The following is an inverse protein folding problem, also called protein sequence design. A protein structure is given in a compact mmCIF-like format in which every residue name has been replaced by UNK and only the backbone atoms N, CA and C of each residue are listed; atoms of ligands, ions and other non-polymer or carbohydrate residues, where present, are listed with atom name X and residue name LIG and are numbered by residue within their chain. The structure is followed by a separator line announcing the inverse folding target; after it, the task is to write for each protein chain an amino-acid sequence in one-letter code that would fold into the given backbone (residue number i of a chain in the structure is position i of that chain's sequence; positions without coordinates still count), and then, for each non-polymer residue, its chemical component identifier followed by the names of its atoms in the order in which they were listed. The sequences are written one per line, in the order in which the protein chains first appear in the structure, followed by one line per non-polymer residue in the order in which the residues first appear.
data_IF_762594209458
#
_entry.id   IF_762594209458
#
_cell.length_a   1.000
_cell.length_b   1.000
_cell.length_c   1.000
_cell.angle_alpha   90.00
_cell.angle_beta   90.00
_cell.angle_gamma   90.00
#
_symmetry.space_group_name_H-M   'P 1'
#
loop_
_entity.id
_entity.type
_entity.pdbx_description
1 polymer ?
#
# COMPACT_ATOMS: atom_id res chain seq x y z
N UNK A 1 26.47 7.53 13.72
CA UNK A 1 25.40 7.96 14.93
C UNK A 1 24.39 8.91 14.75
N UNK A 2 22.90 8.73 14.66
CA UNK A 2 22.33 9.62 14.83
C UNK A 2 22.52 11.06 15.58
N UNK A 3 22.06 12.34 15.43
CA UNK A 3 21.76 13.83 15.96
C UNK A 3 20.72 13.25 17.37
N UNK A 4 20.73 13.96 18.40
CA UNK A 4 19.51 14.43 19.12
C UNK A 4 18.36 14.26 18.27
N UNK A 5 18.44 15.29 17.25
CA UNK A 5 16.92 15.54 17.06
C UNK A 5 16.53 14.59 15.68
N UNK A 6 17.93 13.98 15.15
CA UNK A 6 17.18 12.96 14.22
C UNK A 6 16.87 11.75 14.64
N UNK A 7 17.68 11.35 16.07
CA UNK A 7 16.74 10.08 17.18
C UNK A 7 15.29 10.71 17.39
N UNK A 8 15.05 11.81 17.93
CA UNK A 8 14.33 12.14 18.66
C UNK A 8 13.05 11.83 17.62
N UNK A 9 13.10 12.26 16.77
CA UNK A 9 12.06 12.28 15.14
C UNK A 9 11.89 10.79 14.50
N UNK A 10 13.36 10.38 14.65
CA UNK A 10 12.72 8.88 14.03
C UNK A 10 12.03 7.72 15.25
N UNK A 11 12.41 7.97 16.76
CA UNK A 11 11.61 7.15 17.86
C UNK A 11 10.05 7.86 17.67
N UNK A 12 9.79 9.20 17.69
CA UNK A 12 8.73 9.56 17.41
C UNK A 12 8.16 9.10 16.24
N UNK A 13 8.65 8.89 14.51
CA UNK A 13 7.56 7.87 13.86
C UNK A 13 7.30 6.77 14.26
N UNK A 14 8.82 5.80 14.67
CA UNK A 14 8.35 4.39 15.23
C UNK A 14 7.40 4.72 15.88
N UNK A 15 7.00 4.98 17.04
CA UNK A 15 6.47 5.04 18.20
C UNK A 15 4.82 5.48 17.21
N UNK A 16 4.38 6.00 16.58
CA UNK A 16 3.17 7.21 15.97
C UNK A 16 3.44 5.84 14.46
N UNK A 17 3.91 5.16 13.88
CA UNK A 17 3.59 4.52 12.54
C UNK A 17 3.67 3.21 12.60
N UNK A 18 4.82 2.53 13.40
CA UNK A 18 5.58 1.42 13.65
C UNK A 18 6.95 1.00 12.93
N UNK A 19 7.05 1.93 11.38
CA UNK A 19 7.83 2.15 10.43
C UNK A 19 9.51 2.34 11.77
N UNK A 20 10.35 1.33 11.51
CA UNK A 20 11.59 1.83 11.99
C UNK A 20 12.28 2.09 10.63
N UNK A 21 12.95 3.21 11.31
CA UNK A 21 13.77 4.19 10.81
C UNK A 21 15.40 3.88 11.23
N UNK A 22 15.82 3.49 10.35
CA UNK A 22 17.68 2.98 10.80
C UNK A 22 18.41 3.85 11.05
N UNK A 23 19.32 3.87 12.13
CA UNK A 23 20.65 4.62 12.39
C UNK A 23 21.43 4.90 11.30
N UNK A 24 21.71 4.17 10.24
CA UNK A 24 22.33 4.59 9.12
C UNK A 24 21.58 5.65 7.97
N UNK A 25 20.52 5.99 8.22
CA UNK A 25 19.66 6.65 7.68
C UNK A 25 19.55 8.06 7.78
N UNK A 26 20.79 8.93 8.96
CA UNK A 26 20.88 10.15 9.08
C UNK A 26 20.59 10.68 8.20
N UNK A 27 21.30 11.07 7.06
CA UNK A 27 21.07 11.78 5.36
C UNK A 27 19.62 11.49 5.05
N UNK A 28 18.97 10.70 4.94
CA UNK A 28 17.62 10.69 4.77
C UNK A 28 16.93 11.51 5.76
N UNK A 29 16.51 11.42 6.89
CA UNK A 29 15.68 11.68 7.93
C UNK A 29 16.02 13.41 7.85
N UNK A 30 17.70 13.94 7.43
CA UNK A 30 17.60 15.10 7.87
C UNK A 30 17.19 15.65 6.06
N UNK A 31 17.31 15.25 5.29
CA UNK A 31 16.76 15.47 3.45
C UNK A 31 15.38 15.13 3.68
N UNK A 32 14.46 14.64 4.36
CA UNK A 32 13.00 14.80 4.37
C UNK A 32 12.39 15.50 5.12
N UNK A 33 13.23 15.83 6.42
CA UNK A 33 12.45 16.78 7.76
C UNK A 33 12.91 18.46 7.13
N UNK A 34 14.10 18.57 6.40
CA UNK A 34 14.56 19.56 6.25
C UNK A 34 13.52 20.80 5.58
N UNK A 35 12.61 20.59 4.56
CA UNK A 35 11.70 20.77 3.63
C UNK A 35 10.29 20.84 4.80
N UNK A 36 10.05 19.91 5.66
CA UNK A 36 9.04 20.46 6.49
C UNK A 36 9.56 21.56 7.90
N UNK A 37 10.47 21.82 7.73
CA UNK A 37 11.32 22.20 8.84
C UNK A 37 11.06 23.78 8.39
N UNK A 38 11.87 23.69 7.29
CA UNK A 38 11.46 24.99 6.64
C UNK A 38 9.76 26.03 5.90
N UNK A 39 8.82 24.83 5.67
CA UNK A 39 7.84 25.08 5.10
C UNK A 39 7.28 25.92 6.97
N UNK A 40 7.76 25.74 8.11
CA UNK A 40 7.44 26.02 8.74
C UNK A 40 7.99 26.83 9.71
N UNK A 41 8.98 27.78 8.68
CA UNK A 41 9.56 28.81 8.78
C UNK A 41 11.06 28.44 9.82
N UNK A 42 11.49 27.63 9.87
CA UNK A 42 12.70 27.14 10.75
C UNK A 42 13.90 27.37 9.60
N UNK A 43 14.96 27.87 9.67
CA UNK A 43 16.16 27.72 9.00
C UNK A 43 16.86 26.21 8.86
N UNK A 44 16.54 24.86 9.47
CA UNK A 44 17.06 23.64 9.53
C UNK A 44 16.45 22.73 11.03
N UNK A 45 16.47 21.57 10.81
CA UNK A 45 16.20 20.60 11.60
C UNK A 45 15.85 20.85 12.73
N UNK A 46 17.46 21.44 13.63
CA UNK A 46 18.11 20.92 14.50
C UNK A 46 17.21 22.67 15.52
N UNK A 47 16.95 23.46 14.63
CA UNK A 47 15.63 24.43 15.55
C UNK A 47 14.15 24.06 15.31
N UNK A 48 14.13 23.48 14.59
CA UNK A 48 12.67 22.92 14.47
C UNK A 48 12.61 21.81 15.38
N UNK A 49 13.79 20.82 15.83
CA UNK A 49 13.46 19.86 17.61
C UNK A 49 13.74 21.06 18.51
N UNK A 50 14.31 22.14 18.54
CA UNK A 50 14.45 22.86 20.00
C UNK A 50 13.18 23.52 20.12
N UNK A 51 12.26 23.82 19.11
CA UNK A 51 11.00 24.39 19.03
C UNK A 51 10.08 23.31 19.38
N UNK A 52 10.08 22.18 18.94
CA UNK A 52 9.25 21.49 19.28
C UNK A 52 9.34 20.16 20.14
N UNK A 53 10.19 19.71 20.52
CA UNK A 53 10.69 18.50 21.31
C UNK A 53 9.66 18.40 22.64
N UNK A 54 9.09 19.46 23.10
CA UNK A 54 8.35 19.20 24.54
C UNK A 54 6.74 19.74 24.37
N UNK A 55 6.31 19.83 23.38
CA UNK A 55 5.04 19.65 22.79
C UNK A 55 5.07 19.51 21.31
N UNK A 56 4.97 17.92 20.65
CA UNK A 56 4.30 17.58 19.81
C UNK A 56 2.87 17.65 19.40
N UNK A 57 2.00 17.86 18.60
CA UNK A 57 0.58 17.60 18.99
C UNK A 57 0.12 17.06 17.49
N UNK A 58 -0.79 16.54 17.14
CA UNK A 58 -1.00 15.51 16.84
C UNK A 58 -0.96 15.60 15.33
N UNK A 59 -1.28 17.00 14.63
CA UNK A 59 -0.69 17.63 13.14
C UNK A 59 0.20 17.48 12.73
N UNK A 60 1.68 18.07 13.59
CA UNK A 60 3.04 17.78 13.54
C UNK A 60 2.72 15.88 13.44
N UNK A 61 2.78 15.69 14.46
CA UNK A 61 2.91 13.96 14.15
C UNK A 61 2.37 13.25 12.72
N UNK A 62 1.63 13.93 12.56
CA UNK A 62 0.99 13.37 11.04
C UNK A 62 1.57 13.85 9.91
N UNK A 63 2.24 14.95 9.94
CA UNK A 63 3.55 14.84 8.73
C UNK A 63 4.64 14.99 9.18
N UNK A 64 5.44 14.62 10.39
CA UNK A 64 6.57 13.58 10.26
C UNK A 64 6.56 12.70 9.65
N UNK A 65 5.18 11.28 10.37
CA UNK A 65 4.90 10.73 9.52
C UNK A 65 5.26 10.59 7.97
N UNK A 66 4.43 11.03 7.26
CA UNK A 66 4.20 11.86 6.19
C UNK A 66 5.29 12.13 5.15
N UNK A 67 6.19 12.80 6.51
CA UNK A 67 7.79 13.37 5.37
C UNK A 67 8.35 12.26 5.39
N UNK A 68 8.64 11.14 6.51
CA UNK A 68 9.39 9.83 6.52
C UNK A 68 8.95 8.36 6.42
N UNK A 69 8.03 8.45 5.74
CA UNK A 69 6.74 7.60 4.95
C UNK A 69 7.62 7.18 3.45
N UNK A 70 8.20 6.30 2.93
CA UNK A 70 8.80 5.95 1.78
C UNK A 70 7.82 5.42 0.69
N UNK A 71 7.15 6.09 -0.27
CA UNK A 71 6.20 5.77 -0.89
C UNK A 71 6.39 5.38 -2.65
N UNK A 72 7.49 4.59 -2.71
CA UNK A 72 8.32 3.99 -4.17
C UNK A 72 6.82 3.02 -4.43
N UNK A 73 6.75 3.21 -5.81
CA UNK A 73 5.48 2.37 -6.40
C UNK A 73 5.31 2.75 -7.72
N UNK A 74 4.77 1.65 -8.57
CA UNK A 74 4.53 1.60 -9.64
C UNK A 74 3.28 1.09 -9.95
N UNK A 75 2.90 0.82 -11.34
CA UNK A 75 1.98 0.28 -12.24
C UNK A 75 2.73 -0.86 -12.24
N UNK A 76 2.03 -1.88 -11.78
CA UNK A 76 1.79 -3.20 -11.91
C UNK A 76 3.53 -3.95 -11.87
N UNK A 77 3.42 -3.17 -10.21
CA UNK A 77 5.14 -3.33 -9.67
C UNK A 77 5.64 -5.20 -9.21
N UNK A 78 6.43 -5.47 -9.78
CA UNK A 78 6.33 -7.23 -10.17
C UNK A 78 5.44 -7.66 -10.80
N UNK A 79 5.47 -7.95 -11.56
CA UNK A 79 4.18 -8.57 -13.03
C UNK A 79 4.14 -9.92 -12.43
N UNK A 80 4.77 -10.35 -11.92
CA UNK A 80 4.07 -11.72 -10.83
C UNK A 80 2.82 -11.65 -9.98
N UNK A 81 2.18 -11.41 -9.46
CA UNK A 81 1.02 -10.91 -8.48
C UNK A 81 0.03 -10.78 -9.44
N UNK A 82 0.03 -9.61 -10.48
CA UNK A 82 -0.48 -9.42 -11.40
C UNK A 82 -1.21 -10.64 -12.57
N UNK A 83 -0.13 -11.20 -12.63
CA UNK A 83 0.00 -12.49 -13.90
C UNK A 83 -0.33 -13.66 -12.80
N UNK A 84 -0.67 -13.89 -12.08
CA UNK A 84 -1.29 -14.90 -11.04
C UNK A 84 -2.80 -14.49 -10.55
N UNK A 85 -2.83 -13.26 -10.68
CA UNK A 85 -4.56 -12.36 -9.81
C UNK A 85 -4.95 -12.72 -11.14
N UNK A 86 -4.63 -12.20 -12.83
CA UNK A 86 -5.10 -12.55 -14.22
C UNK A 86 -5.55 -14.00 -14.84
N UNK A 87 -4.34 -14.97 -14.48
CA UNK A 87 -4.03 -16.47 -15.37
C UNK A 87 -5.28 -17.43 -13.67
N UNK A 88 -4.79 -16.72 -12.32
CA UNK A 88 -5.22 -18.39 -11.63
C UNK A 88 -6.60 -17.70 -10.67
N UNK A 89 -6.38 -16.50 -10.36
CA UNK A 89 -7.73 -15.82 -9.14
C UNK A 89 -8.81 -15.21 -10.07
N UNK A 90 -8.70 -14.46 -10.89
CA UNK A 90 -9.69 -13.70 -11.42
C UNK A 90 -10.90 -14.89 -12.87
N UNK A 91 -10.05 -15.90 -13.09
CA UNK A 91 -11.81 -16.73 -13.96
C UNK A 91 -12.31 -17.32 -12.25
N UNK A 92 -11.47 -18.06 -11.71
CA UNK A 92 -12.05 -18.63 -10.25
C UNK A 92 -13.33 -17.48 -9.85
N UNK A 93 -12.83 -16.46 -9.59
CA UNK A 93 -14.39 -15.05 -8.95
C UNK A 93 -15.35 -15.09 -9.96
N UNK A 94 -14.62 -14.78 -11.48
CA UNK A 94 -15.79 -14.44 -12.14
C UNK A 94 -16.54 -16.15 -12.43
N UNK A 95 -16.30 -17.28 -12.03
CA UNK A 95 -17.18 -18.51 -11.82
C UNK A 95 -18.13 -18.26 -10.52
N UNK A 96 -17.67 -17.92 -9.63
CA UNK A 96 -18.59 -17.53 -8.64
C UNK A 96 -19.75 -16.86 -8.71
N UNK A 97 -20.98 -17.28 -8.30
CA UNK A 97 -22.07 -16.74 -8.07
C UNK A 97 -21.90 -14.96 -7.04
N UNK A 98 -20.94 -15.45 -5.70
CA UNK A 98 -20.87 -14.08 -4.97
C UNK A 98 -20.00 -13.27 -5.25
N UNK A 99 -21.03 -12.18 -5.10
CA UNK A 99 -20.66 -10.50 -5.34
C UNK A 99 -21.05 -10.01 -3.88
N UNK A 100 -20.40 -9.04 -3.96
CA UNK A 100 -19.06 -8.17 -4.36
C UNK A 100 -18.27 -8.80 -4.11
N UNK A 101 -16.41 -8.86 -5.27
CA UNK A 101 -15.28 -9.09 -5.03
C UNK A 101 -15.28 -8.14 -4.13
N UNK A 102 -14.25 -8.11 -2.51
CA UNK A 102 -13.66 -7.18 -2.42
C UNK A 102 -12.37 -7.43 -2.15
N UNK A 103 -11.47 -6.31 -2.85
CA UNK A 103 -10.28 -6.50 -2.12
C UNK A 103 -9.92 -5.31 -1.80
N UNK A 104 -8.75 -5.70 -0.96
CA UNK A 104 -8.27 -4.49 -0.22
C UNK A 104 -6.59 -4.19 -0.51
N UNK A 105 -6.04 -3.30 -1.04
CA UNK A 105 -4.73 -2.84 -1.07
C UNK A 105 -4.14 -1.79 -0.01
N UNK A 106 -3.76 -2.90 0.96
CA UNK A 106 -3.33 -2.23 2.67
C UNK A 106 -1.76 -1.15 1.49
N UNK A 107 -1.48 0.08 2.38
CA UNK A 107 -0.42 0.59 1.75
C UNK A 107 -0.41 1.16 0.44
N UNK A 108 -1.08 1.44 0.34
CA UNK A 108 -1.65 1.65 -1.35
C UNK A 108 -0.73 3.03 -1.73
N UNK A 109 0.19 4.01 -0.94
CA UNK A 109 0.22 4.76 -1.71
C UNK A 109 0.05 5.47 -2.63
N UNK A 110 0.60 6.00 -3.67
CA UNK A 110 -0.06 7.37 -4.49
C UNK A 110 -0.94 6.35 -6.02
N UNK A 111 -1.14 5.12 -5.10
CA UNK A 111 -2.59 4.28 -6.09
C UNK A 111 -1.74 3.37 -7.52
N UNK A 112 -0.71 3.36 -7.89
CA UNK A 112 -0.42 2.69 -8.99
C UNK A 112 -0.66 1.31 -8.55
N UNK A 113 -1.12 0.96 -7.39
CA UNK A 113 -0.80 -0.71 -7.18
C UNK A 113 -2.73 -1.35 -7.36
N UNK A 114 -3.70 -0.47 -6.69
CA UNK A 114 -4.82 -0.76 -6.56
C UNK A 114 -5.88 -0.33 -8.31
N UNK A 115 -4.92 0.82 -8.71
CA UNK A 115 -5.46 0.82 -10.24
C UNK A 115 -4.50 -0.49 -11.36
N UNK A 116 -3.58 -0.67 -11.00
CA UNK A 116 -2.93 -1.93 -11.61
C UNK A 116 -3.65 -2.97 -11.40
N UNK A 117 -4.51 -3.30 -10.15
CA UNK A 117 -5.59 -4.28 -9.81
C UNK A 117 -6.65 -3.97 -10.42
N UNK A 118 -7.54 -2.65 -10.43
CA UNK A 118 -8.69 -2.63 -11.39
C UNK A 118 -8.47 -3.32 -12.64
N UNK A 119 -7.40 -2.26 -13.44
CA UNK A 119 -7.21 -2.20 -14.82
C UNK A 119 -7.35 -4.14 -15.28
N UNK A 120 -6.43 -4.90 -14.18
CA UNK A 120 -6.17 -6.28 -14.16
C UNK A 120 -7.54 -7.44 -14.83
N UNK A 121 -8.19 -6.60 -13.70
CA UNK A 121 -9.72 -7.03 -13.75
C UNK A 121 -10.89 -6.63 -14.73
N UNK A 122 -10.76 -5.89 -15.84
CA UNK A 122 -11.32 -4.88 -16.27
C UNK A 122 -10.76 -5.33 -17.97
N UNK A 123 -9.48 -5.90 -17.72
CA UNK A 123 -8.85 -6.66 -19.35
C UNK A 123 -9.42 -7.85 -19.13
N UNK A 124 -9.79 -8.91 -17.94
CA UNK A 124 -10.07 -9.97 -18.10
C UNK A 124 -11.91 -9.88 -18.29
N UNK A 125 -12.26 -9.42 -17.86
CA UNK A 125 -13.86 -9.18 -17.29
C UNK A 125 -14.20 -7.36 -17.67
N UNK A 126 -14.39 -7.05 -18.99
CA UNK A 126 -14.79 -6.14 -19.27
C UNK A 126 -15.77 -4.78 -19.00
N UNK A 127 -17.21 -5.77 -18.84
CA UNK A 127 -18.45 -5.38 -18.02
C UNK A 127 -18.40 -5.59 -16.87
N UNK A 128 -17.43 -5.94 -16.13
CA UNK A 128 -17.48 -5.32 -14.74
C UNK A 128 -17.89 -4.26 -14.06
N UNK A 129 -18.53 -3.93 -13.00
CA UNK A 129 -19.26 -2.76 -12.22
C UNK A 129 -18.09 -2.62 -10.84
N UNK A 130 -18.56 -1.70 -10.26
CA UNK A 130 -18.07 -1.04 -9.10
C UNK A 130 -19.18 -1.80 -8.12
N UNK A 131 -20.74 -2.52 -8.81
CA UNK A 131 -21.09 -3.31 -7.83
C UNK A 131 -20.36 -4.49 -7.68
N UNK A 132 -19.72 -4.74 -8.70
CA UNK A 132 -19.18 -6.05 -8.61
C UNK A 132 -18.05 -6.28 -7.71
N UNK A 133 -17.17 -5.82 -8.21
CA UNK A 133 -16.00 -5.31 -7.30
C UNK A 133 -15.59 -4.02 -6.35
N UNK A 134 -15.17 -4.39 -5.19
CA UNK A 134 -14.52 -3.07 -4.73
C UNK A 134 -13.36 -3.28 -4.33
N UNK A 135 -12.30 -2.10 -4.70
CA UNK A 135 -11.08 -1.92 -3.85
C UNK A 135 -10.72 -1.00 -2.97
N UNK A 136 -10.80 -1.29 -1.65
CA UNK A 136 -10.00 -0.54 -0.82
C UNK A 136 -8.91 -0.27 -0.68
N UNK A 137 -8.45 1.23 -0.86
CA UNK A 137 -6.91 1.06 -0.98
C UNK A 137 -7.03 2.18 0.32
N UNK A 138 -6.00 1.82 1.29
CA UNK A 138 -5.74 2.75 2.64
C UNK A 138 -3.88 2.80 2.64
N UNK A 139 -3.87 4.24 3.13
CA UNK A 139 -2.64 4.70 3.99
C UNK A 139 -2.43 5.13 5.02
N UNK A 140 -1.36 5.27 5.65
CA UNK A 140 -0.57 6.09 6.96
C UNK A 140 -0.49 7.33 6.20
N UNK A 141 -0.01 7.37 4.72
CA UNK A 141 0.24 9.09 4.19
C UNK A 141 -0.76 9.48 3.53
N UNK A 142 -1.63 10.69 3.95
CA UNK A 142 -2.64 11.09 3.74
C UNK A 142 -2.22 12.02 2.19
N UNK A 143 -1.30 12.54 1.95
CA UNK A 143 -0.39 13.23 0.92
C UNK A 143 -0.49 12.13 -0.19
N UNK A 144 0.17 10.76 0.37
CA UNK A 144 0.32 10.17 -1.35
C UNK A 144 -1.24 9.34 -1.38
N UNK A 145 -1.83 9.32 -0.36
CA UNK A 145 -3.31 8.89 -0.32
C UNK A 145 -4.15 9.56 -1.35
N UNK A 146 -4.25 10.82 -0.85
CA UNK A 146 -4.86 12.07 -1.83
C UNK A 146 -4.24 12.22 -3.28
N UNK A 147 -3.16 11.94 -3.77
CA UNK A 147 -2.32 12.35 -4.71
C UNK A 147 -3.10 10.42 -5.28
N UNK A 148 -2.86 8.87 -4.49
CA UNK A 148 -3.82 8.53 -5.48
C UNK A 148 -5.26 8.52 -5.65
N UNK A 149 -6.14 8.85 -5.01
CA UNK A 149 -7.75 9.79 -5.26
C UNK A 149 -7.67 10.05 -5.94
N UNK A 150 -6.81 11.27 -6.27
CA UNK A 150 -6.84 11.94 -7.58
C UNK A 150 -6.54 11.63 -9.11
N UNK A 151 -6.37 10.16 -9.36
CA UNK A 151 -5.45 9.75 -10.30
C UNK A 151 -5.11 10.71 -11.42
N UNK A 152 -4.33 11.51 -10.67
CA UNK A 152 -3.20 12.75 -11.74
C UNK A 152 -1.58 12.25 -11.73
N UNK A 153 -0.61 11.81 -12.56
CA UNK A 153 0.23 11.57 -13.14
C UNK A 153 1.11 12.65 -13.72
N UNK A 154 2.40 12.36 -13.53
CA UNK A 154 3.51 12.71 -14.23
C UNK A 154 3.78 11.77 -15.13
N UNK A 155 4.20 12.08 -16.77
CA UNK A 155 4.70 11.25 -17.48
C UNK A 155 6.10 10.17 -16.98
N UNK A 156 6.94 10.85 -15.68
CA UNK A 156 7.48 9.79 -14.97
C UNK A 156 7.21 8.62 -14.52
N UNK A 157 5.68 8.67 -13.80
CA UNK A 157 5.23 7.92 -12.75
C UNK A 157 4.46 7.02 -13.90
N UNK A 158 3.68 6.82 -15.38
CA UNK A 158 3.02 6.66 -16.18
C UNK A 158 3.84 5.82 -17.13
N UNK A 159 5.22 6.17 -17.13
CA UNK A 159 6.29 5.58 -18.02
C UNK A 159 6.71 4.36 -17.00
N UNK A 160 6.53 4.06 -15.69
CA UNK A 160 7.11 3.25 -14.82
C UNK A 160 6.50 1.80 -14.54
N UNK A 161 6.34 0.89 -15.45
CA UNK A 161 5.54 -0.11 -15.84
C UNK A 161 4.50 -0.50 -16.19
N UNK A 162 3.19 0.81 -16.72
CA UNK A 162 2.10 0.94 -17.10
C UNK A 162 2.03 0.05 -18.56
N UNK A 163 1.81 -0.72 -18.92
CA UNK A 163 1.80 -1.50 -20.69
C UNK A 163 1.11 -0.12 -21.13
N UNK A 164 1.58 -0.32 -23.04
CA UNK A 164 0.91 1.54 -23.67
C UNK A 164 -0.34 0.75 -23.69
N UNK A 165 -0.62 0.00 -24.10
CA UNK A 165 -1.82 -0.24 -24.94
C UNK A 165 -3.25 -0.09 -22.82
N UNK A 166 -2.64 -0.25 -22.13
CA UNK A 166 -3.57 0.35 -20.80
C UNK A 166 -3.48 1.59 -20.85
N UNK A 167 -2.50 2.44 -20.76
CA UNK A 167 -1.66 3.73 -20.98
C UNK A 167 -2.66 4.52 -21.83
N UNK A 168 -2.93 4.03 -23.31
CA UNK A 168 -4.11 4.53 -23.86
C UNK A 168 -5.28 4.21 -24.03
N UNK A 169 -5.94 3.33 -23.28
CA UNK A 169 -7.26 2.68 -22.62
C UNK A 169 -7.95 3.57 -22.17
N UNK A 170 -6.95 3.80 -20.86
CA UNK A 170 -7.06 4.06 -19.34
C UNK A 170 -6.57 5.72 -19.01
N UNK A 171 -6.31 6.59 -19.42
CA UNK A 171 -5.37 7.40 -19.05
C UNK A 171 -5.70 8.67 -20.30
N UNK A 172 -6.22 9.90 -20.08
CA UNK A 172 -5.77 11.06 -21.41
C UNK A 172 -4.67 11.98 -20.94
N UNK A 173 -4.19 12.31 -22.00
CA UNK A 173 -3.12 13.64 -21.47
C UNK A 173 -3.88 14.66 -21.22
N UNK A 174 -3.82 15.90 -20.12
CA UNK A 174 -3.93 16.96 -20.05
C UNK A 174 -2.39 17.82 -19.92
N UNK A 175 -2.36 18.49 -20.73
CA UNK A 175 -0.63 19.17 -21.06
C UNK A 175 0.53 18.46 -20.63
N UNK A 176 1.08 18.76 -19.02
CA UNK A 176 2.07 17.57 -18.40
C UNK A 176 1.67 16.74 -17.79
N UNK A 177 0.44 16.62 -17.54
CA UNK A 177 -0.21 15.01 -16.38
C UNK A 177 -1.14 14.37 -17.62
N UNK A 178 -1.19 13.13 -16.64
CA UNK A 178 -2.03 12.33 -17.01
C UNK A 178 -3.50 11.83 -16.37
N UNK A 179 -4.18 12.05 -17.12
CA UNK A 179 -5.66 11.87 -15.73
C UNK A 179 -6.06 10.42 -16.18
N UNK A 180 -6.63 9.68 -14.69
CA UNK A 180 -6.92 8.96 -15.18
C UNK A 180 -8.19 8.13 -15.49
N UNK A 181 -8.83 8.11 -16.20
CA UNK A 181 -10.49 7.47 -16.40
C UNK A 181 -10.90 7.50 -15.35
N UNK A 182 -12.11 8.06 -15.15
CA UNK A 182 -13.35 7.80 -13.94
C UNK A 182 -13.85 6.62 -13.50
N UNK A 183 -14.33 6.07 -14.73
CA UNK A 183 -14.39 4.70 -14.72
C UNK A 183 -13.36 3.55 -14.33
N UNK A 184 -12.22 3.73 -13.74
CA UNK A 184 -11.33 3.07 -13.13
C UNK A 184 -11.20 3.47 -11.49
N UNK A 185 -10.83 4.72 -11.25
CA UNK A 185 -11.47 5.33 -10.43
C UNK A 185 -12.82 4.95 -9.43
N UNK A 186 -13.84 4.65 -10.07
CA UNK A 186 -15.07 4.28 -9.50
C UNK A 186 -15.11 2.79 -9.01
N UNK A 187 -14.00 2.14 -8.96
CA UNK A 187 -13.80 0.98 -8.24
C UNK A 187 -13.25 1.02 -6.77
N UNK A 188 -12.56 2.47 -6.68
CA UNK A 188 -11.43 2.40 -5.64
C UNK A 188 -12.46 3.31 -4.04
N UNK A 189 -12.07 2.93 -2.93
CA UNK A 189 -12.45 4.06 -1.90
C UNK A 189 -10.95 3.86 -1.47
N UNK A 190 -10.96 5.08 -0.91
CA UNK A 190 -9.64 5.74 0.14
C UNK A 190 -9.88 5.63 1.42
N UNK A 191 -9.04 5.22 2.37
CA UNK A 191 -9.19 5.43 3.74
C UNK A 191 -7.92 5.79 4.24
N UNK A 192 -7.97 6.53 5.34
CA UNK A 192 -6.03 6.41 6.47
C UNK A 192 -6.71 5.46 7.53
N UNK A 193 -5.38 4.46 6.98
CA UNK A 193 -5.37 3.31 7.94
C UNK A 193 -3.70 3.09 8.40
N UNK A 194 -3.52 3.43 10.06
CA UNK A 194 -2.18 2.58 10.21
C UNK A 194 -2.14 1.56 10.33
N UNK A 195 -1.62 0.87 10.08
CA UNK A 195 -1.28 -1.15 10.08
C UNK A 195 -0.81 -1.52 11.56
N UNK A 196 -0.58 -0.67 12.23
CA UNK A 196 -0.17 -1.02 13.71
C UNK A 196 -1.66 -0.78 14.58
N UNK A 197 -2.72 -0.27 14.16
CA UNK A 197 -3.77 -0.45 14.63
C UNK A 197 -5.19 -0.94 14.67
N UNK A 198 -5.92 -1.32 15.49
CA UNK A 198 -7.09 -1.63 14.65
C UNK A 198 -7.87 -1.69 13.31
N UNK A 199 -8.09 -2.63 12.49
CA UNK A 199 -8.61 -2.07 11.13
C UNK A 199 -10.06 -1.72 11.67
N UNK A 200 -10.56 -0.75 11.32
CA UNK A 200 -11.99 -0.37 11.22
C UNK A 200 -12.60 -0.39 9.91
N UNK A 201 -12.33 -1.68 9.00
CA UNK A 201 -12.75 -1.49 7.48
C UNK A 201 -13.62 -3.02 7.27
N UNK A 202 -14.65 -2.39 6.37
CA UNK A 202 -15.78 -3.80 5.76
C UNK A 202 -15.15 -4.71 5.40
N UNK A 203 -14.46 -5.50 5.87
CA UNK A 203 -14.00 -6.97 5.65
C UNK A 203 -15.23 -8.32 5.55
N UNK A 204 -14.89 -9.37 5.35
CA UNK A 204 -14.29 -9.43 5.27
C UNK A 204 -13.33 -9.73 2.98
N UNK A 205 -12.15 -9.64 3.25
CA UNK A 205 -11.80 -9.66 1.93
C UNK A 205 -11.52 -11.21 1.49
N UNK A 206 -11.87 -11.07 -0.37
CA UNK A 206 -11.46 -12.35 -1.43
C UNK A 206 -10.08 -12.16 -1.39
N UNK A 207 -9.32 -10.57 -1.74
CA UNK A 207 -8.17 -10.48 -1.78
C UNK A 207 -7.54 -9.63 -0.97
N UNK A 208 -5.95 -9.44 -0.78
CA UNK A 208 -5.24 -8.24 0.05
C UNK A 208 -3.93 -8.41 -0.62
N UNK A 209 -4.01 -7.49 -0.86
CA UNK A 209 -2.08 -6.89 -0.83
C UNK A 209 -2.03 -5.99 -0.02
N UNK A 210 -0.87 -6.03 0.28
CA UNK A 210 0.20 -5.66 1.36
C UNK A 210 1.40 -6.06 1.12
N UNK A 211 2.00 -4.82 -0.15
CA UNK A 211 3.34 -5.12 -0.86
C UNK A 211 4.24 -4.21 -0.53
N UNK A 212 5.21 -4.43 -0.25
CA UNK A 212 6.26 -3.82 -0.26
C UNK A 212 6.59 -2.54 1.16
N UNK A 213 6.13 -2.96 2.28
CA UNK A 213 5.86 -2.59 3.45
C UNK A 213 6.02 -3.03 4.63
N UNK A 214 5.84 -4.27 4.82
CA UNK A 214 6.23 -5.04 6.26
C UNK A 214 7.68 -5.11 6.23
N UNK A 215 8.14 -4.70 5.11
CA UNK A 215 10.22 -4.67 5.16
C UNK A 215 10.14 -3.27 6.27
N UNK A 216 9.11 -2.51 6.69
CA UNK A 216 9.55 -1.63 7.68
C UNK A 216 9.23 -1.63 8.81
N UNK A 217 9.01 -2.84 9.18
CA UNK A 217 8.50 -2.95 10.92
C UNK A 217 9.33 -3.95 11.51
N UNK A 218 8.90 -4.03 12.65
CA UNK A 218 10.06 -5.30 13.43
C UNK A 218 9.21 -6.49 13.23
N UNK A 219 10.09 -7.37 13.06
CA UNK A 219 9.34 -9.14 13.76
C UNK A 219 7.90 -8.84 14.18
N UNK A 220 7.60 -8.25 15.20
CA UNK A 220 6.51 -8.83 16.26
C UNK A 220 5.25 -8.09 15.96
N UNK A 221 5.67 -6.88 15.50
CA UNK A 221 4.94 -5.99 14.59
C UNK A 221 4.18 -6.59 13.21
N UNK A 222 5.34 -6.95 12.63
CA UNK A 222 5.34 -7.47 10.65
C UNK A 222 3.95 -9.12 11.52
N UNK A 223 3.89 -9.86 12.24
CA UNK A 223 3.45 -11.01 13.11
C UNK A 223 1.91 -10.57 13.07
N UNK A 224 1.76 -9.25 14.05
CA UNK A 224 0.92 -8.82 14.33
C UNK A 224 -0.15 -8.09 13.39
N UNK A 225 0.36 -7.36 12.38
CA UNK A 225 -0.46 -7.45 10.92
C UNK A 225 -0.86 -8.60 10.56
N UNK A 226 0.28 -9.31 10.11
CA UNK A 226 -0.06 -10.61 9.18
C UNK A 226 -1.51 -10.98 9.92
N UNK A 227 -1.25 -11.46 11.60
CA UNK A 227 -1.94 -12.05 11.61
C UNK A 227 -3.69 -11.60 12.01
N UNK A 228 -3.84 -10.11 12.19
CA UNK A 228 -5.03 -9.17 12.11
C UNK A 228 -5.03 -9.37 10.54
N UNK A 229 -4.25 -9.26 9.33
CA UNK A 229 -4.41 -9.69 8.11
C UNK A 229 -5.82 -11.26 7.91
N UNK A 230 -5.21 -11.67 8.57
CA UNK A 230 -5.78 -13.10 8.42
C UNK A 230 -7.36 -13.36 8.87
N UNK A 231 -7.53 -12.28 10.06
CA UNK A 231 -8.89 -12.29 10.23
C UNK A 231 -9.69 -11.85 9.49
N UNK A 232 -9.44 -11.11 8.57
CA UNK A 232 -9.83 -9.68 7.14
C UNK A 232 -9.96 -10.48 6.41
N UNK A 233 -9.60 -11.91 6.19
CA UNK A 233 -9.56 -12.36 5.20
C UNK A 233 -10.76 -13.68 5.21
N UNK A 234 -11.73 -13.30 3.55
CA UNK A 234 -12.60 -14.84 3.65
C UNK A 234 -11.75 -15.92 4.11
N UNK A 235 -12.25 -17.18 4.00
CA UNK A 235 -12.05 -18.68 4.50
C UNK A 235 -10.91 -18.98 3.36
N UNK A 236 -11.40 -18.57 1.76
CA UNK A 236 -10.60 -18.52 0.16
C UNK A 236 -10.26 -17.38 -0.22
N UNK A 237 -9.77 -16.76 1.03
CA UNK A 237 -9.03 -15.24 0.85
C UNK A 237 -7.67 -15.71 0.24
N UNK A 238 -7.42 -14.88 -0.15
CA UNK A 238 -5.48 -15.09 -1.10
C UNK A 238 -5.22 -13.60 -0.57
N UNK A 239 -3.80 -13.49 -0.08
CA UNK A 239 -3.00 -12.20 0.59
C UNK A 239 -1.69 -12.65 -0.75
N UNK A 240 -1.47 -11.20 -1.42
CA UNK A 240 0.07 -10.90 -1.68
C UNK A 240 1.16 -10.17 -1.02
N UNK A 241 1.90 -10.59 -0.69
CA UNK A 241 3.32 -9.77 0.01
C UNK A 241 4.05 -9.53 -1.42
N UNK A 242 5.02 -8.29 -0.93
CA UNK A 242 5.80 -8.10 -2.00
C UNK A 242 7.27 -8.88 -2.16
N UNK A 243 7.68 -8.77 -3.40
CA UNK A 243 8.91 -10.11 -3.55
C UNK A 243 10.09 -10.55 -2.60
N UNK A 244 10.22 -9.34 -1.49
CA UNK A 244 11.18 -9.72 -0.70
C UNK A 244 10.45 -9.80 0.49
N UNK A 245 9.29 -10.14 0.76
CA UNK A 245 8.60 -10.29 2.24
C UNK A 245 7.86 -11.54 2.45
N UNK A 246 7.79 -12.14 3.52
CA UNK A 246 7.82 -13.67 4.17
C UNK A 246 6.62 -13.52 4.79
N UNK A 247 6.01 -14.81 5.35
CA UNK A 247 5.13 -15.17 6.59
C UNK A 247 6.29 -15.87 7.08
N UNK A 248 6.99 -16.69 6.84
CA UNK A 248 8.12 -17.78 7.26
C UNK A 248 8.45 -17.54 8.54
N UNK A 249 8.74 -18.23 9.27
CA UNK A 249 9.57 -17.61 10.94
C UNK A 249 8.99 -16.43 11.22
N UNK A 250 7.65 -15.81 10.70
CA UNK A 250 6.99 -14.97 11.30
C UNK A 250 5.62 -15.28 12.12
N UNK A 251 5.19 -16.30 11.36
CA UNK A 251 3.19 -16.15 12.18
C UNK A 251 3.00 -17.72 11.09
N UNK A 252 2.25 -18.54 11.64
CA UNK A 252 1.41 -19.62 11.40
C UNK A 252 0.20 -19.51 10.77
N UNK A 253 -0.46 -18.19 10.72
CA UNK A 253 -1.72 -18.13 10.87
C UNK A 253 -2.02 -17.69 8.76
N UNK A 254 -0.98 -17.57 8.13
CA UNK A 254 -0.61 -17.43 6.57
C UNK A 254 0.22 -18.74 6.41
N UNK A 255 0.25 -19.11 5.03
CA UNK A 255 0.88 -20.01 4.43
C UNK A 255 1.04 -19.61 2.68
N UNK A 256 1.83 -20.35 2.21
CA UNK A 256 2.82 -20.01 1.00
C UNK A 256 2.31 -20.82 0.09
N UNK A 257 1.70 -20.72 -1.09
CA UNK A 257 1.03 -21.40 -1.97
C UNK A 257 1.66 -21.27 -3.23
N UNK A 258 1.89 -22.41 -3.92
CA UNK A 258 2.51 -22.01 -5.34
C UNK A 258 1.12 -22.01 -6.26
N UNK A 259 1.54 -20.80 -7.06
CA UNK A 259 0.34 -20.35 -8.04
C UNK A 259 0.84 -21.26 -9.77
N UNK A 260 -0.41 -21.15 -10.69
CA UNK A 260 -0.15 -22.57 -11.69
C UNK A 260 1.11 -22.12 -12.88
N UNK A 261 1.43 -20.49 -12.85
CA UNK A 261 1.86 -20.00 -13.78
C UNK A 261 3.41 -19.17 -13.26
N UNK A 262 3.41 -20.11 -11.77
CA UNK A 262 4.92 -19.75 -11.34
C UNK A 262 4.84 -18.65 -10.22
N UNK A 263 5.62 -18.25 -9.29
CA UNK A 263 5.21 -17.51 -8.16
C UNK A 263 4.83 -17.87 -7.35
N UNK A 264 4.19 -17.19 -5.87
CA UNK A 264 3.37 -17.81 -4.75
C UNK A 264 2.50 -16.58 -4.42
N UNK A 265 1.52 -17.13 -3.68
CA UNK A 265 0.55 -16.21 -2.98
C UNK A 265 0.16 -16.54 -1.90
N UNK A 266 -0.26 -15.93 -0.68
CA UNK A 266 -0.69 -16.63 0.69
C UNK A 266 -2.02 -16.74 0.80
N UNK A 267 -2.50 -18.16 1.71
CA UNK A 267 -3.41 -18.23 1.86
C UNK A 267 -3.66 -18.28 3.50
N UNK A 268 -4.83 -18.38 4.57
CA UNK A 268 -5.14 -18.76 5.72
C UNK A 268 -4.77 -19.77 6.27
N UNK A 269 -4.21 -20.11 7.22
CA UNK A 269 -4.55 -21.27 7.36
C UNK A 269 -5.62 -22.23 8.40
N UNK A 270 -5.37 -23.65 8.59
CA UNK A 270 -6.48 -24.59 8.63
C UNK A 270 -8.06 -24.46 7.52
N UNK A 271 -7.75 -24.04 6.23
CA UNK A 271 -8.65 -23.59 5.24
C UNK A 271 -8.25 -24.88 4.31
N UNK A 272 -8.85 -25.93 4.22
CA UNK A 272 -8.82 -26.77 2.96
C UNK A 272 -9.79 -25.89 1.68
N UNK A 273 -8.93 -24.82 0.93
CA UNK A 273 -9.07 -24.41 -0.49
C UNK A 273 -9.40 -25.58 -1.17
N UNK A 274 -10.45 -26.36 -1.68
CA UNK A 274 -11.46 -27.10 -2.53
C UNK A 274 -10.72 -27.32 -3.95
N UNK A 275 -10.06 -28.01 -4.09
CA UNK A 275 -8.72 -28.47 -5.98
C UNK A 275 -9.75 -27.46 -6.85
#
# INVERSE_FOLDING_TARGET
MLKPEERFFAELVTKESGIILGEDKSYLLTARLNPLARARGFTGLKEFYEAVKFKVDAHLKRELVEALTTNETLFFRDMTPFRILQSDLIPKLKSSPVRPIRIWCAASSTGQEPYSIVMSFLEKWPDLTPRDLSVLCTDIDNTARKKGESGVYSQIEINRGLPAMMLAKYFRQEGTQWILSEKIRSFTTWKHINLTQPFVVPGPFDIVFIRNVLIYFEVTVKKQILERIATMMKPDGVLFLGSSETSMGITEAIHSRPAAGGGSYFVRAGVSVAK
#
